data_IF_344005056400
#
_entry.id   IF_344005056400
#
_cell.length_a   1.000
_cell.length_b   1.000
_cell.length_c   1.000
_cell.angle_alpha   90.00
_cell.angle_beta   90.00
_cell.angle_gamma   90.00
#
_symmetry.space_group_name_H-M   'P 1'
#
loop_
_entity.id
_entity.type
_entity.pdbx_description
1 polymer ?
#
# COMPACT_ATOMS: atom_id res chain seq x y z
N UNK A 1 1.22 9.82 -6.90
CA UNK A 1 1.17 9.54 -4.96
C UNK A 1 1.88 8.50 -5.04
N UNK A 2 1.88 9.15 -3.36
CA UNK A 2 2.52 8.11 -2.73
C UNK A 2 2.07 7.81 -0.96
N UNK A 3 2.31 6.42 -0.74
CA UNK A 3 2.31 6.13 0.68
C UNK A 3 3.18 5.93 1.76
N UNK A 4 3.44 6.40 2.89
CA UNK A 4 4.52 6.18 3.61
C UNK A 4 3.94 5.40 4.92
N UNK A 5 4.93 4.12 5.63
CA UNK A 5 4.31 3.24 6.78
C UNK A 5 6.18 4.05 7.43
N UNK A 6 5.29 4.50 8.58
CA UNK A 6 6.43 4.81 9.50
C UNK A 6 6.71 4.10 10.85
N UNK A 7 7.37 3.15 11.02
CA UNK A 7 7.81 2.40 12.41
C UNK A 7 8.49 2.73 13.69
N UNK A 8 7.90 2.31 14.80
CA UNK A 8 8.60 3.17 16.03
C UNK A 8 9.80 3.29 15.68
N UNK A 9 10.44 2.36 15.59
CA UNK A 9 11.92 2.06 15.05
C UNK A 9 12.89 3.60 14.16
N UNK A 10 11.90 4.39 13.37
CA UNK A 10 12.38 5.35 12.61
C UNK A 10 12.58 4.79 11.53
N UNK A 11 12.21 3.40 11.17
CA UNK A 11 12.30 3.17 9.82
C UNK A 11 11.38 3.46 9.23
N UNK A 12 11.60 3.79 8.15
CA UNK A 12 10.67 4.58 7.29
C UNK A 12 10.39 3.53 5.45
N UNK A 13 9.14 3.07 5.50
CA UNK A 13 8.98 2.61 4.18
C UNK A 13 8.31 3.24 2.97
N UNK A 14 8.41 3.74 1.97
CA UNK A 14 7.85 4.17 1.16
C UNK A 14 6.99 3.91 -0.13
N UNK A 15 5.62 3.71 -0.13
CA UNK A 15 5.07 3.06 -1.27
C UNK A 15 4.87 4.26 -2.47
N UNK A 16 5.07 3.28 -3.78
CA UNK A 16 4.88 4.43 -4.50
C UNK A 16 4.01 4.09 -6.10
N UNK A 17 3.39 4.44 -6.80
CA UNK A 17 2.53 3.79 -7.57
C UNK A 17 2.31 5.08 -8.76
N UNK A 18 2.36 4.71 -10.03
CA UNK A 18 2.24 5.50 -11.60
C UNK A 18 1.01 4.43 -12.16
N UNK A 19 0.10 5.10 -12.69
CA UNK A 19 -1.02 4.24 -13.76
C UNK A 19 -2.06 3.75 -12.95
N UNK A 20 -2.62 4.51 -11.62
CA UNK A 20 -3.20 4.52 -10.84
C UNK A 20 -3.56 5.16 -9.16
N UNK A 21 -4.55 5.54 -9.45
CA UNK A 21 -5.02 6.51 -7.78
C UNK A 21 -4.95 5.53 -6.97
N UNK A 22 -4.03 6.05 -5.81
CA UNK A 22 -3.66 5.15 -4.27
C UNK A 22 -3.81 5.67 -3.48
N UNK A 23 -5.12 4.89 -2.25
CA UNK A 23 -5.41 5.70 -1.30
C UNK A 23 -5.08 4.46 0.04
N UNK A 24 -5.25 4.88 0.91
CA UNK A 24 -5.17 3.84 2.44
C UNK A 24 -6.54 4.17 2.80
N UNK A 25 -6.93 2.31 3.02
CA UNK A 25 -8.29 2.43 3.82
C UNK A 25 -8.30 1.53 4.90
N UNK A 26 -9.02 1.52 5.60
CA UNK A 26 -9.44 0.68 6.44
C UNK A 26 -9.86 -0.82 6.50
N UNK A 27 -9.15 -1.76 7.03
CA UNK A 27 -9.09 -3.36 6.39
C UNK A 27 -9.32 -4.00 7.99
N UNK A 28 -9.38 -5.37 7.56
CA UNK A 28 -9.30 -5.88 8.52
C UNK A 28 -8.94 -8.09 7.63
N UNK A 29 -7.69 -8.24 8.77
CA UNK A 29 -7.24 -9.70 8.39
C UNK A 29 -7.29 -10.92 9.22
N UNK A 30 -7.39 -11.49 9.30
CA UNK A 30 -8.06 -13.05 10.01
C UNK A 30 -6.82 -13.53 10.02
N UNK A 31 -6.34 -13.54 11.28
CA UNK A 31 -4.94 -14.47 11.69
C UNK A 31 -4.95 -16.32 11.61
N UNK A 32 -4.40 -16.99 11.70
CA UNK A 32 -4.13 -18.22 11.92
C UNK A 32 -5.37 -18.91 12.93
N UNK A 33 -5.70 -17.78 13.68
CA UNK A 33 -6.69 -19.08 15.17
C UNK A 33 -8.22 -18.31 14.56
N UNK A 34 -8.18 -17.37 13.73
CA UNK A 34 -9.83 -17.31 13.10
C UNK A 34 -9.90 -15.57 13.73
N UNK A 35 -8.70 -15.37 14.59
CA UNK A 35 -9.43 -14.03 15.22
C UNK A 35 -9.35 -12.56 14.20
N UNK A 36 -10.11 -12.01 14.18
CA UNK A 36 -10.24 -10.81 13.31
C UNK A 36 -9.08 -9.53 14.14
N UNK A 37 -8.54 -8.63 12.87
CA UNK A 37 -7.41 -8.00 13.60
C UNK A 37 -7.58 -6.84 12.82
N UNK A 38 -7.76 -5.85 12.94
CA UNK A 38 -7.85 -4.37 12.64
C UNK A 38 -6.51 -3.90 11.54
N UNK A 39 -6.08 -3.83 10.53
CA UNK A 39 -5.68 -2.98 9.99
C UNK A 39 -5.55 -2.04 8.79
N UNK A 40 -4.82 -1.57 7.95
CA UNK A 40 -4.79 -0.77 6.59
C UNK A 40 -4.14 -1.33 5.64
N UNK A 41 -5.07 -0.78 4.45
CA UNK A 41 -4.36 -1.76 3.48
C UNK A 41 -4.26 -0.55 2.15
N UNK A 42 -3.45 -0.73 1.25
CA UNK A 42 -3.03 -0.23 -0.11
C UNK A 42 -4.24 -0.22 -0.94
N UNK A 43 -4.83 0.49 -1.68
CA UNK A 43 -5.74 0.24 -2.65
C UNK A 43 -5.24 1.30 -3.62
N UNK A 44 -4.83 0.58 -5.11
CA UNK A 44 -4.77 0.77 -6.31
C UNK A 44 -6.02 0.89 -6.95
N UNK A 45 -6.80 1.47 -7.39
CA UNK A 45 -8.16 1.96 -8.35
C UNK A 45 -7.77 2.96 -9.70
N UNK A 46 -8.08 2.38 -10.42
CA UNK A 46 -7.94 2.87 -12.20
C UNK A 46 -8.99 1.94 -13.15
N UNK A 47 -8.84 2.38 -14.08
CA UNK A 47 -9.28 1.81 -15.17
C UNK A 47 -8.73 1.13 -16.34
N UNK A 48 -9.22 0.09 -17.12
CA UNK A 48 -8.63 -0.99 -18.11
C UNK A 48 -9.11 -0.46 -19.28
N UNK A 49 -8.73 -0.34 -20.03
CA UNK A 49 -8.79 -0.04 -21.65
C UNK A 49 -8.81 -1.34 -22.23
N UNK A 50 -9.14 -1.72 -23.75
CA UNK A 50 -8.78 -3.01 -24.33
C UNK A 50 -7.28 -3.54 -24.58
N UNK A 51 -6.52 -2.87 -24.50
CA UNK A 51 -4.99 -3.52 -24.51
C UNK A 51 -4.72 -3.50 -22.67
N UNK A 52 -5.52 -3.49 -21.88
CA UNK A 52 -5.54 -3.44 -20.70
C UNK A 52 -4.63 -2.20 -19.69
N UNK A 53 -4.08 -1.97 -18.34
CA UNK A 53 -3.81 -1.05 -17.89
C UNK A 53 -2.57 -2.02 -17.17
N UNK A 54 -1.72 -0.43 -17.01
CA UNK A 54 0.20 -0.81 -16.74
C UNK A 54 0.07 -0.18 -14.94
N UNK A 55 0.20 -0.71 -14.08
CA UNK A 55 0.46 0.02 -12.82
C UNK A 55 2.09 -0.40 -12.71
N UNK A 56 2.38 0.79 -12.17
CA UNK A 56 4.02 0.26 -11.89
C UNK A 56 4.22 1.12 -10.79
N UNK A 57 5.37 0.16 -9.84
CA UNK A 57 5.08 0.16 -8.26
C UNK A 57 6.09 0.20 -7.74
N UNK A 58 6.49 0.59 -6.65
CA UNK A 58 7.64 0.69 -5.97
C UNK A 58 7.31 0.48 -4.55
N UNK A 59 7.97 -0.48 -3.20
CA UNK A 59 8.05 -0.33 -2.27
C UNK A 59 9.61 -0.28 -1.39
N UNK A 60 10.12 0.67 -0.87
CA UNK A 60 11.20 0.68 -0.38
C UNK A 60 11.67 1.25 0.89
N UNK A 61 12.83 0.58 1.50
CA UNK A 61 12.55 0.87 2.75
C UNK A 61 13.95 2.05 2.81
N UNK A 62 13.96 2.84 3.59
CA UNK A 62 14.64 4.21 3.96
C UNK A 62 14.86 4.25 5.49
N UNK A 63 15.78 4.81 6.22
CA UNK A 63 16.33 5.37 7.50
C UNK A 63 15.73 7.07 7.36
N UNK A 64 15.67 7.34 8.30
CA UNK A 64 15.03 9.09 8.23
C UNK A 64 16.49 9.80 8.60
N UNK A 65 16.87 10.43 7.29
CA UNK A 65 18.22 11.50 7.52
C UNK A 65 18.09 12.14 8.53
#
# INVERSE_FOLDING_TARGET
MRAVLKLPNGVLWAFKARGAKLRVDDSLWVDSLGKVRRTRQLVLTGDTAEDGAQVRWSFKRGTRS
#
